data_IF_727542312327
#
_entry.id   IF_727542312327
#
_cell.length_a   1.000
_cell.length_b   1.000
_cell.length_c   1.000
_cell.angle_alpha   90.00
_cell.angle_beta   90.00
_cell.angle_gamma   90.00
#
_symmetry.space_group_name_H-M   'P 1'
#
loop_
_entity.id
_entity.type
_entity.pdbx_description
1 polymer ?
#
# COMPACT_ATOMS: atom_id res chain seq x y z
N UNK A 1 -25.56 -14.13 1.56
CA UNK A 1 -24.88 -14.58 0.11
C UNK A 1 -23.91 -13.12 -0.44
N UNK A 2 -22.48 -12.89 -0.83
CA UNK A 2 -21.75 -12.39 -1.37
C UNK A 2 -21.93 -12.29 -2.80
N UNK A 3 -22.46 -11.12 -3.00
CA UNK A 3 -22.55 -11.19 -4.82
C UNK A 3 -21.70 -10.39 -5.66
N UNK A 4 -20.87 -9.46 -4.95
CA UNK A 4 -20.09 -8.21 -5.67
C UNK A 4 -18.80 -8.81 -5.09
N UNK A 5 -18.43 -8.96 -6.99
CA UNK A 5 -16.57 -9.41 -6.74
C UNK A 5 -15.55 -8.07 -6.80
N UNK A 6 -16.31 -7.15 -6.96
CA UNK A 6 -15.70 -6.11 -7.11
C UNK A 6 -15.84 -4.76 -6.00
N UNK A 7 -15.54 -4.33 -5.15
CA UNK A 7 -15.89 -3.08 -3.66
C UNK A 7 -14.76 -2.11 -4.35
N UNK A 8 -15.27 -1.50 -4.77
CA UNK A 8 -14.45 0.13 -4.84
C UNK A 8 -15.21 1.27 -4.14
N UNK A 9 -14.26 1.30 -3.09
CA UNK A 9 -13.76 2.91 -2.10
C UNK A 9 -14.00 4.06 -2.43
N UNK A 10 -14.64 5.13 -2.96
CA UNK A 10 -13.67 6.32 -3.41
C UNK A 10 -14.07 7.36 -2.38
N UNK A 11 -12.32 7.63 -1.90
CA UNK A 11 -11.99 8.53 -1.26
C UNK A 11 -11.99 9.82 -1.55
N UNK A 12 -12.66 10.96 -0.94
CA UNK A 12 -12.58 12.29 -1.14
C UNK A 12 -11.60 12.43 -0.51
N UNK A 13 -10.69 14.17 -0.48
CA UNK A 13 -10.08 14.61 -0.19
C UNK A 13 -10.74 15.74 0.76
N UNK A 14 -10.29 15.69 1.77
CA UNK A 14 -10.38 16.70 2.63
C UNK A 14 -10.33 17.85 2.36
N UNK A 15 -9.27 18.03 1.85
CA UNK A 15 -8.61 19.68 1.38
C UNK A 15 -7.75 19.76 0.09
N UNK A 16 -7.67 20.59 -0.62
CA UNK A 16 -6.48 20.30 -1.61
C UNK A 16 -5.09 20.29 -1.06
N UNK A 17 -4.70 20.67 0.33
CA UNK A 17 -3.68 20.56 1.03
C UNK A 17 -3.05 19.18 1.32
N UNK A 18 -4.00 18.46 0.88
CA UNK A 18 -3.73 16.88 1.07
C UNK A 18 -2.46 16.35 0.01
N UNK A 19 -1.81 15.81 0.63
CA UNK A 19 -0.48 15.62 -0.37
C UNK A 19 -0.16 13.67 -0.29
N UNK A 20 -0.59 13.26 0.93
CA UNK A 20 -0.28 11.94 1.34
C UNK A 20 -1.63 10.97 1.87
N UNK A 21 -1.93 10.11 1.67
CA UNK A 21 -2.94 9.55 2.44
C UNK A 21 -2.14 8.12 2.86
N UNK A 22 -2.04 7.96 4.45
CA UNK A 22 -2.09 6.99 4.84
C UNK A 22 -3.41 6.00 5.58
N UNK A 23 -2.74 4.37 4.97
CA UNK A 23 -3.68 3.69 4.93
C UNK A 23 -2.88 2.39 6.11
N UNK A 24 -3.91 2.22 7.47
CA UNK A 24 -3.22 1.84 7.96
C UNK A 24 -4.18 0.43 7.95
N UNK A 25 -3.55 -0.82 7.82
CA UNK A 25 -4.77 -2.28 7.73
C UNK A 25 -5.07 -2.46 9.30
N UNK A 26 -5.72 -2.09 9.92
CA UNK A 26 -6.24 -2.64 11.03
C UNK A 26 -6.85 -3.62 11.07
N UNK A 27 -7.35 -4.54 10.01
CA UNK A 27 -7.49 -5.89 9.45
C UNK A 27 -7.34 -6.15 8.23
N UNK A 28 -6.74 -6.65 7.67
CA UNK A 28 -6.33 -7.44 6.20
C UNK A 28 -5.94 -8.13 6.41
N UNK A 29 -6.92 -9.52 5.63
CA UNK A 29 -7.07 -10.64 5.33
C UNK A 29 -7.58 -10.97 3.75
N UNK A 30 -6.46 -11.24 3.08
CA UNK A 30 -7.33 -11.62 1.96
C UNK A 30 -6.36 -13.64 1.06
N UNK A 31 -7.68 -13.46 0.51
CA UNK A 31 -6.74 -14.74 -0.04
C UNK A 31 -5.15 -14.92 -0.39
N UNK A 32 -4.53 -15.61 0.10
CA UNK A 32 -3.10 -15.86 -0.55
C UNK A 32 -2.57 -15.71 -2.16
N UNK A 33 -1.52 -15.46 -2.51
CA UNK A 33 -0.65 -15.42 -3.54
C UNK A 33 -1.48 -16.75 -4.75
N UNK A 34 -1.43 -16.64 -6.00
CA UNK A 34 -1.28 -18.13 -6.73
C UNK A 34 -0.10 -18.16 -7.05
N UNK A 35 0.64 -18.81 -6.61
CA UNK A 35 1.66 -19.22 -7.59
C UNK A 35 1.37 -20.21 -9.33
N UNK A 36 1.83 -19.35 -10.08
CA UNK A 36 2.26 -19.71 -11.23
C UNK A 36 3.55 -19.88 -11.80
N UNK A 37 3.19 -21.41 -12.30
CA UNK A 37 4.55 -22.46 -12.24
C UNK A 37 4.58 -23.18 -13.42
N UNK A 38 5.50 -23.24 -13.98
CA UNK A 38 5.34 -24.30 -14.85
C UNK A 38 5.22 -25.91 -15.07
N UNK A 39 4.69 -26.34 -15.61
CA UNK A 39 3.58 -27.46 -15.95
C UNK A 39 5.15 -28.42 -16.25
N UNK A 40 5.53 -28.05 -17.34
CA UNK A 40 6.87 -29.29 -17.08
C UNK A 40 7.89 -27.81 -17.63
N UNK A 41 9.30 -28.96 -17.28
CA UNK A 41 10.52 -28.54 -17.65
C UNK A 41 10.73 -27.44 -19.30
N UNK A 42 10.04 -27.81 -19.64
CA UNK A 42 10.49 -26.88 -21.32
C UNK A 42 9.81 -25.80 -21.61
N UNK A 43 8.41 -25.97 -20.40
CA UNK A 43 7.43 -24.20 -20.57
C UNK A 43 8.26 -23.42 -19.19
N UNK A 44 9.30 -23.64 -18.68
CA UNK A 44 10.20 -22.87 -17.67
C UNK A 44 10.33 -21.09 -18.48
N UNK A 45 10.76 -21.40 -19.63
CA UNK A 45 11.21 -20.48 -20.34
C UNK A 45 10.04 -19.17 -20.66
N UNK A 46 9.19 -19.98 -21.14
CA UNK A 46 7.47 -18.82 -21.14
C UNK A 46 7.17 -18.34 -20.03
N UNK A 47 6.91 -19.77 -19.42
CA UNK A 47 6.15 -19.69 -17.50
C UNK A 47 7.04 -19.30 -16.39
N UNK A 48 7.92 -18.10 -16.14
CA UNK A 48 8.55 -17.86 -14.80
C UNK A 48 7.54 -18.09 -13.34
N UNK A 49 7.96 -18.24 -12.60
CA UNK A 49 7.45 -18.76 -11.36
C UNK A 49 6.93 -17.77 -10.96
N UNK A 50 6.11 -17.42 -10.47
CA UNK A 50 5.02 -16.33 -9.93
C UNK A 50 4.46 -16.26 -8.79
N UNK A 51 4.31 -15.57 -8.16
CA UNK A 51 3.29 -15.51 -6.84
C UNK A 51 2.43 -13.90 -6.50
N UNK A 52 0.94 -14.18 -7.52
CA UNK A 52 0.21 -13.10 -7.79
C UNK A 52 -1.08 -13.49 -7.22
N UNK A 53 -1.71 -11.76 -6.47
CA UNK A 53 -2.81 -11.72 -6.47
C UNK A 53 -4.09 -12.32 -7.25
N UNK A 54 -4.47 -13.29 -7.92
CA UNK A 54 -5.57 -13.81 -9.27
C UNK A 54 -6.76 -14.10 -8.30
N UNK A 55 -6.88 -14.13 -7.20
CA UNK A 55 -8.05 -14.31 -6.30
C UNK A 55 -8.65 -12.97 -5.61
N UNK A 56 -8.14 -12.94 -4.54
CA UNK A 56 -8.53 -11.97 -4.25
C UNK A 56 -7.63 -10.76 -4.19
N UNK A 57 -7.48 -9.25 -4.85
CA UNK A 57 -6.91 -8.56 -4.69
C UNK A 57 -6.90 -7.09 -4.41
N UNK A 58 -6.40 -5.94 -3.84
CA UNK A 58 -6.17 -4.81 -3.31
C UNK A 58 -5.35 -4.02 -4.11
N UNK A 59 -6.09 -3.12 -4.69
CA UNK A 59 -5.55 -2.44 -5.02
C UNK A 59 -5.52 -0.15 -5.11
N UNK A 60 -4.81 0.24 -5.20
CA UNK A 60 -5.03 1.48 -5.31
C UNK A 60 -5.11 2.72 -6.63
N UNK A 61 -6.20 3.03 -6.95
CA UNK A 61 -5.99 3.73 -8.20
C UNK A 61 -5.76 5.34 -7.49
N UNK A 62 -4.19 5.83 -7.64
CA UNK A 62 -3.85 6.88 -8.10
C UNK A 62 -2.55 6.96 -8.68
N UNK A 63 -2.20 7.74 -9.01
CA UNK A 63 -0.57 7.83 -9.59
C UNK A 63 0.44 7.50 -8.97
N UNK A 64 0.60 6.55 -8.18
CA UNK A 64 1.91 5.66 -7.99
C UNK A 64 3.14 5.53 -9.07
N UNK A 65 3.64 6.59 -9.32
CA UNK A 65 4.64 6.90 -9.98
C UNK A 65 5.68 5.91 -10.39
N UNK A 66 5.40 4.30 -9.79
CA UNK A 66 6.08 2.79 -9.95
C UNK A 66 5.11 1.91 -10.53
N UNK A 67 4.06 2.82 -10.42
CA UNK A 67 3.24 1.28 -11.18
C UNK A 67 2.22 0.73 -9.65
N UNK A 68 0.87 0.06 -10.68
CA UNK A 68 0.08 0.41 -9.14
C UNK A 68 0.39 -1.70 -8.76
N UNK A 69 0.40 -1.36 -6.93
CA UNK A 69 1.29 -2.15 -6.40
C UNK A 69 -0.24 -3.04 -6.02
N UNK A 70 -0.34 -3.91 -6.16
CA UNK A 70 -1.65 -5.63 -6.04
C UNK A 70 -1.23 -6.00 -4.42
N UNK A 71 -1.97 -5.92 -3.82
CA UNK A 71 -1.54 -6.86 -2.69
C UNK A 71 -2.86 -7.46 -2.04
N UNK A 72 -2.66 -8.83 -1.72
CA UNK A 72 -3.30 -9.81 -1.17
C UNK A 72 -2.67 -10.37 -0.16
N UNK A 73 -3.58 -11.87 0.61
CA UNK A 73 -2.47 -12.56 1.59
C UNK A 73 -2.70 -11.32 3.10
N UNK A 74 -2.09 -12.22 4.63
CA UNK A 74 -2.25 -11.11 5.09
C UNK A 74 -1.25 -9.99 5.48
N UNK A 75 -2.19 -8.64 5.58
CA UNK A 75 -1.51 -7.45 5.96
C UNK A 75 -1.93 -6.58 7.21
N UNK A 76 -2.52 -7.55 8.22
CA UNK A 76 -3.56 -6.65 9.54
C UNK A 76 -2.24 -6.40 10.34
N UNK A 77 -1.97 -4.74 10.48
CA UNK A 77 -0.99 -4.40 11.56
C UNK A 77 -0.18 -3.64 10.53
N UNK A 78 -0.26 -4.13 8.95
CA UNK A 78 0.63 -3.59 8.48
C UNK A 78 0.20 -2.05 8.04
N UNK A 79 0.83 -1.12 7.32
CA UNK A 79 0.33 0.22 6.34
C UNK A 79 0.95 0.77 5.38
N UNK A 80 0.14 1.59 4.81
CA UNK A 80 0.73 2.27 3.22
C UNK A 80 0.30 3.67 3.38
N UNK A 81 1.46 4.45 2.14
CA UNK A 81 1.79 5.37 1.78
C UNK A 81 1.33 5.72 0.97
N UNK A 82 -0.15 6.55 0.42
CA UNK A 82 -0.44 7.04 -1.02
C UNK A 82 0.16 8.08 -1.11
N UNK A 83 1.15 8.30 -2.77
CA UNK A 83 1.12 10.13 -2.73
C UNK A 83 -0.17 10.89 -3.41
N UNK A 84 -0.12 11.91 -2.93
CA UNK A 84 -1.91 12.21 -3.80
C UNK A 84 -0.83 13.77 -4.38
N UNK A 85 -1.01 13.58 -5.77
CA UNK A 85 -1.24 15.08 -6.63
C UNK A 85 -1.98 15.81 -6.76
N UNK A 86 -3.01 16.53 -6.32
CA UNK A 86 -3.74 17.37 -5.79
C UNK A 86 -3.60 18.43 -6.78
N UNK A 87 -2.30 18.72 -7.47
CA UNK A 87 -2.04 19.71 -8.16
C UNK A 87 -2.50 19.90 -9.28
N UNK A 88 -2.94 18.30 -9.88
CA UNK A 88 -3.46 17.95 -10.98
C UNK A 88 -4.92 17.90 -11.02
N UNK A 89 -5.37 18.30 -10.06
CA UNK A 89 -6.79 18.01 -9.90
C UNK A 89 -7.59 17.15 -9.50
N UNK A 90 -6.69 16.24 -9.20
CA UNK A 90 -7.25 15.01 -8.13
C UNK A 90 -7.73 15.33 -6.71
N UNK A 91 -9.02 15.07 -6.87
CA UNK A 91 -9.52 15.56 -5.74
C UNK A 91 -10.79 13.99 -4.85
N UNK A 92 -9.92 12.64 -5.74
CA UNK A 92 -10.36 11.52 -4.78
C UNK A 92 -9.22 10.85 -5.01
N UNK A 93 -8.81 9.69 -4.17
CA UNK A 93 -8.18 8.24 -4.95
C UNK A 93 -9.23 7.26 -4.36
N UNK A 94 -8.94 5.90 -5.71
CA UNK A 94 -9.47 4.84 -5.20
C UNK A 94 -8.69 3.81 -4.37
N UNK A 95 -10.03 3.02 -3.55
CA UNK A 95 -9.52 1.71 -3.10
C UNK A 95 -10.29 0.78 -4.17
N UNK A 96 -9.58 0.02 -4.41
CA UNK A 96 -10.06 -1.18 -4.76
C UNK A 96 -9.88 -2.34 -4.83
N UNK A 97 -11.23 -3.36 -4.38
CA UNK A 97 -11.23 -4.42 -3.41
C UNK A 97 -11.54 -5.67 -4.63
N UNK A 98 -10.49 -6.20 -5.39
CA UNK A 98 -11.53 -7.52 -6.55
C UNK A 98 -11.45 -8.63 -5.29
N UNK A 99 -12.38 -9.54 -5.41
CA UNK A 99 -12.41 -10.49 -4.58
C UNK A 99 -12.61 -11.80 -5.91
N UNK A 100 -12.00 -13.20 -5.54
CA UNK A 100 -12.00 -14.13 -6.15
C UNK A 100 -13.83 -14.88 -6.18
N UNK A 101 -14.25 -15.64 -6.63
CA UNK A 101 -15.05 -16.86 -7.03
C UNK A 101 -15.04 -17.28 -5.18
N UNK A 102 -16.30 -17.28 -4.58
CA UNK A 102 -15.86 -18.01 -3.62
C UNK A 102 -16.07 -19.47 -3.53
N UNK A 103 -16.49 -20.02 -4.57
CA UNK A 103 -16.75 -21.48 -4.96
C UNK A 103 -15.51 -21.82 -5.89
N UNK A 104 -14.65 -21.18 -5.46
CA UNK A 104 -13.54 -21.83 -6.43
C UNK A 104 -12.28 -22.09 -5.60
N UNK A 105 -12.56 -23.19 -4.95
CA UNK A 105 -11.73 -23.91 -3.68
C UNK A 105 -10.33 -23.93 -4.18
N UNK A 106 -9.68 -23.82 -5.60
CA UNK A 106 -8.37 -23.57 -6.00
C UNK A 106 -7.41 -22.27 -5.46
N UNK A 107 -7.88 -21.51 -4.60
CA UNK A 107 -7.43 -20.50 -3.61
C UNK A 107 -7.46 -20.81 -1.92
N UNK A 108 -6.39 -20.83 -1.79
CA UNK A 108 -5.88 -20.95 -0.29
C UNK A 108 -6.54 -20.09 0.76
N UNK A 109 -7.61 -19.78 1.39
CA UNK A 109 -8.35 -18.56 1.48
C UNK A 109 -9.38 -17.91 1.05
N UNK A 110 -9.63 -18.13 -0.08
CA UNK A 110 -10.26 -17.83 -1.17
C UNK A 110 -11.61 -17.17 -0.90
N UNK A 111 -12.43 -16.24 -1.52
CA UNK A 111 -13.61 -15.23 -1.08
C UNK A 111 -14.67 -15.49 0.39
N UNK A 112 -14.61 -16.49 0.79
CA UNK A 112 -15.74 -16.82 2.36
C UNK A 112 -14.76 -16.09 3.45
N UNK A 113 -13.38 -16.11 3.49
CA UNK A 113 -12.45 -15.56 4.04
C UNK A 113 -12.14 -14.39 4.14
N UNK A 114 -12.24 -13.41 3.07
CA UNK A 114 -11.69 -12.14 3.26
C UNK A 114 -12.49 -11.31 4.16
N UNK A 115 -11.52 -10.39 5.06
CA UNK A 115 -12.17 -9.37 5.83
C UNK A 115 -11.10 -8.45 5.70
N UNK A 116 -11.37 -6.94 6.04
CA UNK A 116 -10.64 -6.11 5.84
C UNK A 116 -11.54 -4.67 6.27
N UNK A 117 -10.68 -4.27 7.30
CA UNK A 117 -10.69 -3.07 8.15
C UNK A 117 -9.89 -1.67 7.85
N UNK A 118 -10.01 -0.55 6.72
CA UNK A 118 -8.62 -0.07 6.26
C UNK A 118 -9.05 1.71 7.41
N UNK A 119 -7.84 1.54 8.30
CA UNK A 119 -8.25 3.42 8.77
C UNK A 119 -7.02 4.14 7.67
N UNK A 120 -7.92 4.67 6.80
CA UNK A 120 -7.50 6.32 6.68
C UNK A 120 -7.19 7.76 6.85
N UNK A 121 -6.24 7.98 6.59
CA UNK A 121 -5.25 9.32 7.66
C UNK A 121 -5.17 10.21 6.53
N UNK A 122 -5.45 11.41 5.97
CA UNK A 122 -5.02 12.08 4.91
C UNK A 122 -4.17 12.90 5.72
N UNK A 123 -3.17 13.12 5.31
CA UNK A 123 -2.15 14.46 5.97
C UNK A 123 -2.23 15.43 4.44
N UNK A 124 -2.13 16.51 5.19
CA UNK A 124 -1.40 18.18 4.09
C UNK A 124 -0.32 18.20 4.36
N UNK A 125 0.30 18.37 3.02
CA UNK A 125 1.78 18.59 3.23
C UNK A 125 2.14 20.35 3.88
N UNK A 126 1.13 21.22 3.64
CA UNK A 126 2.10 22.48 3.75
C UNK A 126 1.03 23.11 1.97
N UNK A 127 0.53 24.81 2.08
CA UNK A 127 0.63 24.74 0.96
C UNK A 127 2.06 25.77 -0.17
N UNK A 128 2.92 25.57 0.47
CA UNK A 128 4.38 25.89 0.15
C UNK A 128 4.61 25.08 -1.33
N UNK A 129 4.01 25.34 -2.22
CA UNK A 129 4.19 25.08 -3.78
C UNK A 129 5.56 24.59 -4.24
N UNK A 130 6.75 24.07 -3.57
CA UNK A 130 7.49 24.10 -4.31
C UNK A 130 8.16 22.49 -3.76
N UNK A 131 7.88 21.76 -4.40
CA UNK A 131 8.08 19.90 -4.15
C UNK A 131 10.18 20.45 -3.87
N UNK A 132 10.62 20.82 -4.27
CA UNK A 132 12.18 21.15 -4.21
C UNK A 132 12.06 21.38 -2.45
N UNK A 133 12.61 21.32 -1.55
CA UNK A 133 13.31 21.72 -0.33
C UNK A 133 13.48 20.46 0.69
N UNK A 134 14.54 19.89 0.99
CA UNK A 134 14.95 19.71 2.22
C UNK A 134 14.64 20.44 3.43
N UNK A 135 14.35 19.76 4.18
CA UNK A 135 13.87 19.99 5.96
C UNK A 135 14.83 21.60 6.14
N UNK A 136 14.72 22.78 5.70
CA UNK A 136 14.79 23.73 5.81
C UNK A 136 15.17 23.86 7.55
N UNK A 137 16.71 24.52 8.06
CA UNK A 137 16.67 24.55 9.41
C UNK A 137 16.16 25.79 9.44
N UNK A 138 14.94 26.17 10.14
CA UNK A 138 14.47 27.22 10.63
C UNK A 138 13.09 27.66 9.36
N UNK A 139 12.48 26.81 9.13
CA UNK A 139 11.18 27.05 8.30
C UNK A 139 9.88 26.69 9.19
N UNK A 140 9.14 28.10 10.01
CA UNK A 140 7.66 28.15 10.32
C UNK A 140 6.71 27.52 9.81
N UNK A 141 6.53 26.39 8.96
CA UNK A 141 5.54 26.28 8.26
C UNK A 141 4.89 25.07 9.85
N UNK A 142 3.38 26.03 10.07
CA UNK A 142 2.75 25.49 11.53
C UNK A 142 1.50 24.22 10.70
N UNK A 143 2.79 23.32 9.92
CA UNK A 143 1.54 22.10 9.33
C UNK A 143 1.77 20.67 9.78
N UNK A 144 0.40 20.37 10.13
CA UNK A 144 0.28 19.73 11.69
C UNK A 144 0.92 18.12 11.74
N UNK A 145 1.12 18.03 10.37
CA UNK A 145 1.14 16.61 9.64
C UNK A 145 2.93 16.07 9.25
N UNK A 146 3.58 17.67 9.02
CA UNK A 146 4.91 17.27 9.00
C UNK A 146 5.64 16.07 9.50
N UNK A 147 5.84 15.71 10.21
CA UNK A 147 6.26 14.52 11.04
C UNK A 147 5.93 13.16 10.74
N UNK A 148 4.89 13.13 10.19
CA UNK A 148 3.78 12.02 9.71
C UNK A 148 4.04 11.49 8.26
N UNK A 149 4.34 12.41 7.31
CA UNK A 149 4.54 12.16 6.22
C UNK A 149 5.68 11.41 5.44
N UNK A 150 5.51 10.38 5.27
CA UNK A 150 6.52 9.59 4.48
C UNK A 150 7.63 10.58 3.37
N UNK A 151 8.84 10.31 3.41
CA UNK A 151 9.19 10.92 2.28
C UNK A 151 8.96 10.33 0.64
N UNK A 152 9.71 10.72 -0.27
CA UNK A 152 9.07 10.65 -1.42
C UNK A 152 9.88 9.09 -2.25
N UNK A 153 8.95 8.11 -2.54
CA UNK A 153 9.10 6.96 -2.89
C UNK A 153 8.32 5.96 -1.58
N UNK A 154 8.82 5.95 -1.26
CA UNK A 154 8.06 5.32 0.04
C UNK A 154 6.91 4.89 0.68
N UNK A 155 7.01 3.97 0.58
CA UNK A 155 5.75 3.28 0.61
C UNK A 155 4.88 2.75 2.34
N UNK A 156 5.96 2.31 2.93
CA UNK A 156 6.10 1.85 4.52
C UNK A 156 6.70 3.35 4.64
N UNK A 157 6.25 3.77 5.74
CA UNK A 157 7.52 4.66 6.64
C UNK A 157 7.13 4.67 8.13
N UNK A 158 8.24 4.21 8.97
CA UNK A 158 8.35 3.69 10.07
C UNK A 158 8.86 5.75 11.09
N UNK A 159 8.14 5.98 11.86
CA UNK A 159 9.04 6.41 12.66
C UNK A 159 8.99 6.24 14.04
N UNK A 160 8.69 5.35 14.34
CA UNK A 160 9.09 4.79 16.00
C UNK A 160 10.73 4.61 15.74
N UNK A 161 11.06 5.25 17.24
CA UNK A 161 12.34 4.49 17.28
C UNK A 161 12.97 3.02 17.26
N UNK A 162 11.96 2.49 17.82
CA UNK A 162 12.46 1.11 17.71
C UNK A 162 10.84 0.16 17.26
N UNK A 163 10.88 -1.00 17.01
CA UNK A 163 9.78 -1.78 16.42
C UNK A 163 9.84 -2.96 15.34
N UNK A 164 9.37 -3.35 14.98
CA UNK A 164 9.31 -4.42 13.71
C UNK A 164 8.95 -3.84 12.30
N UNK A 165 10.31 -4.01 11.14
CA UNK A 165 9.05 -3.77 10.23
C UNK A 165 9.32 -5.34 9.45
N UNK A 166 8.21 -5.25 7.93
CA UNK A 166 7.99 -6.43 7.13
C UNK A 166 7.59 -6.68 6.18
N UNK A 167 7.93 -7.45 5.39
CA UNK A 167 7.10 -7.07 3.79
C UNK A 167 5.66 -7.40 3.85
N UNK A 168 4.98 -6.84 2.79
CA UNK A 168 3.74 -7.29 2.63
C UNK A 168 3.69 -8.97 2.80
N UNK A 169 2.61 -9.04 2.97
CA UNK A 169 2.04 -10.98 3.58
C UNK A 169 3.18 -11.90 4.07
N UNK A 170 3.97 -11.06 4.55
CA UNK A 170 5.22 -11.66 5.52
C UNK A 170 4.27 -13.13 6.32
N UNK A 171 5.49 -14.12 6.74
CA UNK A 171 4.96 -15.32 7.00
C UNK A 171 4.13 -16.49 5.61
N UNK A 172 3.54 -15.41 5.04
CA UNK A 172 3.33 -16.22 3.77
C UNK A 172 4.00 -16.53 2.45
N UNK A 173 3.41 -16.36 1.33
CA UNK A 173 4.15 -16.34 -0.12
C UNK A 173 4.99 -15.26 0.19
N UNK A 174 5.78 -14.89 -0.90
CA UNK A 174 6.12 -13.33 -1.14
C UNK A 174 5.60 -13.10 -2.46
N UNK A 175 5.23 -11.76 -2.77
CA UNK A 175 4.28 -11.23 -3.79
C UNK A 175 5.41 -11.08 -5.05
N UNK A 176 4.73 -11.19 -5.96
CA UNK A 176 5.91 -11.50 -7.37
C UNK A 176 5.51 -9.42 -7.58
N UNK A 177 6.52 -9.22 -8.56
CA UNK A 177 6.66 -8.07 -8.92
C UNK A 177 6.41 -6.78 -7.71
N UNK A 178 6.61 -6.77 -6.44
CA UNK A 178 6.77 -5.94 -5.36
C UNK A 178 7.89 -5.02 -5.02
N UNK A 179 7.64 -3.68 -6.09
CA UNK A 179 8.42 -2.70 -6.22
C UNK A 179 8.66 -1.61 -5.01
N UNK A 180 8.71 -2.02 -3.75
CA UNK A 180 8.78 -0.80 -2.79
C UNK A 180 9.70 -0.68 -2.22
N UNK A 181 9.62 0.88 -1.34
CA UNK A 181 10.56 1.22 -0.38
C UNK A 181 10.44 1.48 1.08
N UNK A 182 10.71 0.66 1.56
CA UNK A 182 10.57 0.86 3.27
C UNK A 182 11.18 1.81 4.21
N UNK A 183 10.57 2.97 4.32
CA UNK A 183 11.77 4.15 5.20
C UNK A 183 11.48 4.45 6.50
N UNK A 184 12.57 4.82 7.09
CA UNK A 184 12.38 4.86 8.60
C UNK A 184 12.72 6.64 8.57
N UNK A 185 12.25 6.98 10.22
CA UNK A 185 13.17 8.26 10.52
C UNK A 185 13.96 8.23 11.03
N UNK A 186 14.53 9.20 10.69
CA UNK A 186 16.08 9.16 11.25
C UNK A 186 16.27 9.76 12.77
N UNK A 187 16.47 8.71 13.63
CA UNK A 187 16.01 9.55 14.91
C UNK A 187 18.47 10.29 15.45
N UNK A 188 18.29 11.52 15.71
CA UNK A 188 19.21 12.57 15.79
C UNK A 188 20.07 11.78 17.06
N UNK A 189 19.46 10.72 18.18
CA UNK A 189 19.89 10.37 19.02
C UNK A 189 20.75 9.06 18.80
N UNK A 190 19.98 8.38 17.73
CA UNK A 190 20.45 6.79 17.63
C UNK A 190 22.41 7.13 16.35
N UNK A 191 22.83 5.71 16.48
CA UNK A 191 23.83 5.56 15.84
C UNK A 191 23.68 5.14 14.54
N UNK A 192 22.63 4.57 14.54
CA UNK A 192 22.35 3.88 12.89
C UNK A 192 20.96 3.78 12.96
N UNK A 193 20.35 2.64 12.01
CA UNK A 193 19.21 2.19 12.27
C UNK A 193 19.00 0.54 12.44
#
# INVERSE_FOLDING_TARGET
EKTETLCNYNVELSSPAVCQIRLDFEVFVLAQPTISAPSTLDDAEYTPISAECQADKFTVGSAMSRGTLALCGVNTGQHMYVPVNSTMGVSSISLNLQLGDASDATYLGGASGASWRIKITQLECGAERNYTLLPSPGGNLNYRDTDKIAPPGCVQYYSSRHGTYSSFNYGGLYLSDLDYAICFKRDPDACAI
#
